data_IF_795017138099
#
_entry.id   IF_795017138099
#
_cell.length_a   1.000
_cell.length_b   1.000
_cell.length_c   1.000
_cell.angle_alpha   90.00
_cell.angle_beta   90.00
_cell.angle_gamma   90.00
#
_symmetry.space_group_name_H-M   'P 1'
#
loop_
_entity.id
_entity.type
_entity.pdbx_description
1 polymer ?
#
# COMPACT_ATOMS: atom_id res chain seq x y z
N UNK A 1 -19.36 -5.12 -14.19
CA UNK A 1 -18.76 -4.77 -12.88
C UNK A 1 -18.09 -3.31 -13.21
N UNK A 2 -19.78 -1.90 -12.71
CA UNK A 2 -18.71 -0.57 -12.52
C UNK A 2 -17.89 -0.93 -11.41
N UNK A 3 -16.72 -0.38 -11.05
CA UNK A 3 -15.80 -0.19 -9.97
C UNK A 3 -16.55 0.83 -9.47
N UNK A 4 -17.21 0.05 -7.85
CA UNK A 4 -17.67 1.21 -6.54
C UNK A 4 -16.90 2.54 -6.90
N UNK A 5 -17.26 3.77 -7.03
CA UNK A 5 -17.01 5.20 -6.71
C UNK A 5 -16.34 5.28 -5.34
N UNK A 6 -14.91 5.50 -5.53
CA UNK A 6 -14.31 5.46 -4.71
C UNK A 6 -14.69 7.14 -3.37
N UNK A 7 -15.21 6.42 -2.25
CA UNK A 7 -15.61 7.78 -1.23
C UNK A 7 -14.20 8.43 -0.58
N UNK A 8 -13.35 9.38 -0.53
CA UNK A 8 -12.31 10.24 0.14
C UNK A 8 -12.88 10.57 1.30
N UNK A 9 -13.30 9.77 2.45
CA UNK A 9 -13.71 10.19 3.67
C UNK A 9 -12.62 9.98 4.62
N UNK A 10 -11.45 9.66 4.58
CA UNK A 10 -10.32 9.58 5.34
C UNK A 10 -9.34 10.63 4.58
N UNK A 11 -8.43 11.44 5.68
CA UNK A 11 -7.34 12.38 5.27
C UNK A 11 -6.41 11.45 4.45
N UNK A 12 -5.95 12.05 3.73
CA UNK A 12 -5.24 11.70 2.19
C UNK A 12 -3.74 12.66 2.33
N UNK A 13 -2.76 11.74 2.41
CA UNK A 13 -1.34 12.46 2.31
C UNK A 13 -0.95 11.78 1.42
N UNK A 14 0.20 12.12 0.23
CA UNK A 14 1.07 11.77 -1.00
C UNK A 14 2.72 10.84 -0.05
N UNK A 15 2.99 10.40 -0.28
CA UNK A 15 3.91 9.78 0.22
C UNK A 15 5.04 8.88 -0.53
N UNK A 16 6.05 8.72 -0.51
CA UNK A 16 7.39 7.96 -1.04
C UNK A 16 8.09 7.30 0.04
N UNK A 17 9.43 6.53 -0.64
CA UNK A 17 10.45 5.99 0.11
C UNK A 17 11.58 6.36 -0.57
N UNK A 18 12.29 7.46 -0.93
CA UNK A 18 13.65 7.76 -0.98
C UNK A 18 14.75 7.20 -0.02
N UNK A 19 16.01 7.20 -0.93
CA UNK A 19 17.37 6.83 -0.21
C UNK A 19 18.89 6.31 -1.68
N UNK A 20 19.81 5.61 -1.07
CA UNK A 20 21.05 4.85 -2.02
C UNK A 20 20.13 3.84 -2.49
N UNK A 21 21.21 3.93 -3.09
CA UNK A 21 20.92 2.41 -3.97
C UNK A 21 21.13 1.33 -2.85
N UNK A 22 20.31 -0.10 -2.97
CA UNK A 22 20.02 -0.86 -2.52
C UNK A 22 19.68 -0.81 -0.91
N UNK A 23 19.44 0.23 -0.36
CA UNK A 23 18.82 0.37 1.00
C UNK A 23 17.74 0.19 1.19
N UNK A 24 16.88 -0.88 -0.18
CA UNK A 24 15.70 -1.68 0.41
C UNK A 24 14.25 -1.16 -0.09
N UNK A 25 14.41 0.20 -0.82
CA UNK A 25 13.54 0.97 -0.92
C UNK A 25 12.03 0.34 -1.57
N UNK A 26 12.40 -0.37 -2.58
CA UNK A 26 11.22 -1.67 -3.22
C UNK A 26 10.78 -2.12 -2.23
N UNK A 27 11.47 -2.82 -1.40
CA UNK A 27 11.22 -3.86 -0.33
C UNK A 27 10.63 -3.34 0.96
N UNK A 28 10.61 -2.00 1.21
CA UNK A 28 10.45 -1.31 2.18
C UNK A 28 8.71 -0.85 1.92
N UNK A 29 8.73 -0.94 0.63
CA UNK A 29 7.26 -0.60 0.07
C UNK A 29 6.46 -1.92 0.25
N UNK A 30 7.10 -3.10 -0.40
CA UNK A 30 5.98 -4.28 -0.71
C UNK A 30 5.89 -4.56 1.01
N UNK A 31 6.73 -4.36 2.03
CA UNK A 31 6.45 -4.86 3.20
C UNK A 31 5.51 -3.64 3.69
N UNK A 32 5.62 -2.74 3.90
CA UNK A 32 3.81 -1.95 4.34
C UNK A 32 3.02 -1.97 3.54
N UNK A 33 2.87 -2.44 2.19
CA UNK A 33 1.39 -2.74 1.86
C UNK A 33 0.92 -4.09 2.60
N UNK A 34 1.82 -5.42 2.14
CA UNK A 34 1.86 -6.92 2.89
C UNK A 34 1.34 -6.26 4.45
N UNK A 35 1.96 -5.79 5.45
CA UNK A 35 1.86 -5.46 6.59
C UNK A 35 0.02 -5.15 7.40
N UNK A 36 0.37 -3.98 6.22
CA UNK A 36 -0.98 -3.27 6.49
C UNK A 36 -2.45 -3.91 5.72
N UNK A 37 -2.39 -5.14 4.74
CA UNK A 37 -3.07 -6.41 4.61
C UNK A 37 -3.17 -6.98 5.69
N UNK A 38 -2.54 -7.89 6.13
CA UNK A 38 -2.45 -8.61 7.14
C UNK A 38 -2.94 -8.16 8.61
N UNK A 39 -2.70 -6.73 8.79
CA UNK A 39 -3.24 -6.36 10.00
C UNK A 39 -4.97 -5.89 9.58
N UNK A 40 -5.30 -5.53 8.98
CA UNK A 40 -6.90 -5.65 8.47
C UNK A 40 -7.21 -6.47 7.32
N UNK A 41 -7.62 -7.31 7.20
CA UNK A 41 -7.89 -8.04 6.24
C UNK A 41 -9.59 -7.75 6.07
N UNK A 42 -10.18 -7.26 6.34
CA UNK A 42 -11.60 -6.99 6.45
C UNK A 42 -11.30 -5.85 5.37
N UNK A 43 -10.96 -4.99 5.78
CA UNK A 43 -10.64 -3.59 5.15
C UNK A 43 -9.55 -3.37 3.82
N UNK A 44 -8.45 -4.50 3.70
CA UNK A 44 -7.29 -4.45 2.61
C UNK A 44 -7.11 -5.55 2.50
N UNK A 45 -7.32 -5.54 0.84
CA UNK A 45 -6.80 -6.78 0.14
C UNK A 45 -5.64 -6.83 -0.39
N UNK A 46 -4.72 -7.57 -0.44
CA UNK A 46 -3.31 -7.87 -0.69
C UNK A 46 -3.17 -8.40 -2.26
N UNK A 47 -2.46 -7.26 -2.75
CA UNK A 47 -2.01 -7.93 -4.46
C UNK A 47 -0.83 -8.01 -4.43
N UNK A 48 0.09 -9.13 -4.92
CA UNK A 48 0.96 -9.52 -5.30
C UNK A 48 1.88 -8.74 -5.97
N UNK A 49 3.32 -8.54 -6.16
CA UNK A 49 3.67 -7.73 -6.87
C UNK A 49 4.01 -8.71 -8.22
N UNK A 50 3.80 -9.12 -9.74
CA UNK A 50 3.82 -9.81 -10.44
C UNK A 50 5.12 -9.65 -11.14
#
# INVERSE_FOLDING_TARGET
>A
MAREKFERTKPHANVGTMGHIDHGKTTLTAAITKVLADADPSNNSFTEFA
#
